data_IF_012381205588
#
_entry.id   IF_012381205588
#
_cell.length_a   1.000
_cell.length_b   1.000
_cell.length_c   1.000
_cell.angle_alpha   90.00
_cell.angle_beta   90.00
_cell.angle_gamma   90.00
#
_symmetry.space_group_name_H-M   'P 1'
#
loop_
_entity.id
_entity.type
_entity.pdbx_description
1 polymer ?
#
# COMPACT_ATOMS: atom_id res chain seq x y z
N UNK A 1 45.53 -5.44 19.26
CA UNK A 1 44.22 -4.84 19.68
C UNK A 1 43.27 -4.21 18.79
N UNK A 2 43.82 -3.49 17.73
CA UNK A 2 43.01 -2.80 17.05
C UNK A 2 42.09 -2.84 15.34
N UNK A 3 42.77 -3.98 15.29
CA UNK A 3 42.36 -4.48 13.88
C UNK A 3 40.81 -5.40 14.19
N UNK A 4 40.59 -5.50 15.32
CA UNK A 4 39.15 -6.35 15.48
C UNK A 4 38.02 -5.23 15.33
N UNK A 5 38.34 -3.72 15.82
CA UNK A 5 37.84 -2.69 15.63
C UNK A 5 37.01 -2.18 14.58
N UNK A 6 37.83 -2.63 13.40
CA UNK A 6 37.66 -2.29 12.11
C UNK A 6 35.94 -3.00 11.20
N UNK A 7 36.77 -4.67 11.86
CA UNK A 7 35.88 -5.32 11.18
C UNK A 7 34.72 -5.67 11.56
N UNK A 8 33.85 -5.41 12.31
CA UNK A 8 32.89 -5.26 13.80
C UNK A 8 31.96 -4.46 12.92
N UNK A 9 32.59 -3.07 12.45
CA UNK A 9 31.60 -2.36 12.00
C UNK A 9 31.01 -2.00 10.67
N UNK A 10 31.98 -3.19 9.45
CA UNK A 10 31.88 -3.51 8.66
C UNK A 10 30.65 -4.38 8.34
N UNK A 11 30.66 -5.63 8.87
CA UNK A 11 29.50 -6.43 8.60
C UNK A 11 27.90 -6.14 9.52
N UNK A 12 28.21 -5.28 9.94
CA UNK A 12 26.49 -4.35 10.87
C UNK A 12 26.51 -3.61 9.87
N UNK A 13 26.82 -3.15 8.44
CA UNK A 13 26.26 -2.28 7.56
C UNK A 13 25.56 -2.87 6.35
N UNK A 14 25.93 -4.24 5.83
CA UNK A 14 25.67 -4.54 4.91
C UNK A 14 24.62 -5.98 5.19
N UNK A 15 23.75 -5.89 6.28
CA UNK A 15 22.89 -6.64 6.67
C UNK A 15 21.48 -6.23 6.74
N UNK A 16 21.82 -4.66 7.26
CA UNK A 16 20.50 -3.84 7.16
C UNK A 16 19.35 -3.66 6.39
N UNK A 17 20.47 -3.36 5.02
CA UNK A 17 19.73 -3.11 3.77
C UNK A 17 18.63 -4.18 3.00
N UNK A 18 19.09 -5.25 3.34
CA UNK A 18 18.75 -6.47 2.44
C UNK A 18 17.24 -6.89 3.54
N UNK A 19 17.08 -6.59 4.51
CA UNK A 19 15.94 -6.51 4.87
C UNK A 19 14.81 -6.02 4.76
N UNK A 20 14.52 -4.74 4.47
CA UNK A 20 13.80 -3.63 4.13
C UNK A 20 13.44 -3.84 2.47
N UNK A 21 13.77 -4.37 1.78
CA UNK A 21 13.81 -4.81 0.49
C UNK A 21 13.03 -5.87 0.20
N UNK A 22 12.93 -7.03 0.74
CA UNK A 22 11.99 -7.89 0.73
C UNK A 22 10.73 -7.69 1.30
N UNK A 23 10.51 -7.23 2.62
CA UNK A 23 9.16 -6.22 3.24
C UNK A 23 8.18 -5.81 1.79
N UNK A 24 8.80 -4.72 0.97
CA UNK A 24 8.48 -4.20 -0.03
C UNK A 24 8.24 -4.98 -1.06
N UNK A 25 8.39 -6.14 -1.56
CA UNK A 25 8.16 -6.81 -2.35
C UNK A 25 7.18 -7.81 -2.04
N UNK A 26 6.97 -7.99 -0.80
CA UNK A 26 5.88 -9.06 -0.10
C UNK A 26 4.35 -8.05 -0.47
N UNK A 27 4.66 -7.02 -0.04
CA UNK A 27 3.04 -6.07 0.08
C UNK A 27 3.08 -5.86 -1.60
N UNK A 28 4.25 -5.73 -2.32
CA UNK A 28 3.61 -5.51 -4.17
C UNK A 28 2.89 -6.72 -4.18
N UNK A 29 3.63 -7.81 -4.13
CA UNK A 29 2.73 -8.99 -4.18
C UNK A 29 1.56 -9.53 -4.38
N UNK A 30 1.13 -8.90 -2.85
CA UNK A 30 -0.34 -8.81 -2.06
C UNK A 30 -1.33 -7.60 -2.86
N UNK A 31 -0.88 -6.59 -3.52
CA UNK A 31 -1.53 -5.90 -4.36
C UNK A 31 -1.70 -6.26 -5.57
N UNK A 32 -1.00 -6.74 -6.26
CA UNK A 32 -1.21 -7.50 -7.62
C UNK A 32 -1.82 -8.79 -7.49
N UNK A 33 -1.91 -9.41 -6.86
CA UNK A 33 -3.05 -10.82 -6.00
C UNK A 33 -4.58 -9.87 -6.30
N UNK A 34 -4.42 -8.94 -5.13
CA UNK A 34 -5.83 -8.40 -5.20
C UNK A 34 -6.75 -7.60 -6.26
N UNK A 35 -5.82 -7.01 -6.92
CA UNK A 35 -6.17 -6.86 -8.13
C UNK A 35 -6.73 -7.49 -9.59
N UNK A 36 -5.32 -8.42 -9.24
CA UNK A 36 -5.81 -9.54 -10.40
C UNK A 36 -7.03 -10.54 -9.74
N UNK A 37 -7.53 -10.44 -8.83
CA UNK A 37 -9.19 -10.78 -8.25
C UNK A 37 -10.09 -9.67 -8.61
N UNK A 38 -10.29 -8.52 -8.98
CA UNK A 38 -10.86 -7.81 -9.35
C UNK A 38 -11.04 -7.94 -11.02
N UNK A 39 -9.91 -8.13 -11.84
CA UNK A 39 -9.87 -8.27 -13.16
C UNK A 39 -10.97 -9.48 -13.50
N UNK A 40 -10.47 -10.69 -12.72
CA UNK A 40 -10.70 -11.93 -13.01
C UNK A 40 -12.03 -12.16 -12.83
N UNK A 41 -12.73 -10.88 -11.83
CA UNK A 41 -14.35 -10.74 -11.71
C UNK A 41 -15.35 -9.80 -12.73
N UNK A 42 -14.07 -8.99 -13.41
CA UNK A 42 -14.72 -8.44 -14.70
C UNK A 42 -14.62 -9.42 -15.56
N UNK A 43 -14.09 -10.26 -15.94
CA UNK A 43 -13.89 -10.70 -16.89
C UNK A 43 -14.52 -11.87 -17.61
N UNK A 44 -14.60 -12.52 -16.11
CA UNK A 44 -15.64 -13.55 -16.49
C UNK A 44 -17.19 -13.36 -16.09
N UNK A 45 -17.59 -12.10 -16.28
CA UNK A 45 -18.93 -11.40 -16.08
C UNK A 45 -19.63 -12.54 -15.06
N UNK A 46 -19.20 -12.88 -14.26
CA UNK A 46 -19.77 -14.15 -13.40
C UNK A 46 -21.10 -12.97 -12.44
N UNK A 47 -20.85 -11.47 -12.71
CA UNK A 47 -21.38 -11.19 -11.58
C UNK A 47 -22.20 -10.11 -12.34
N UNK A 48 -23.71 -9.42 -12.56
CA UNK A 48 -24.49 -8.46 -12.60
C UNK A 48 -23.36 -7.22 -12.60
N UNK A 49 -23.55 -6.34 -13.77
CA UNK A 49 -23.53 -4.96 -13.71
C UNK A 49 -23.31 -4.36 -13.14
N UNK A 50 -25.20 -4.55 -12.21
CA UNK A 50 -25.26 -3.70 -10.94
C UNK A 50 -24.38 -3.88 -9.68
N UNK A 51 -24.08 -5.07 -9.53
CA UNK A 51 -23.03 -5.60 -8.64
C UNK A 51 -21.42 -5.69 -8.63
N UNK A 52 -21.29 -5.57 -9.64
CA UNK A 52 -19.80 -5.50 -10.30
C UNK A 52 -19.03 -4.41 -10.12
N UNK A 53 -20.33 -3.15 -10.26
CA UNK A 53 -19.27 -1.52 -9.79
C UNK A 53 -19.08 -1.52 -8.46
N UNK A 54 -20.21 -1.40 -7.70
CA UNK A 54 -19.84 -1.58 -6.05
C UNK A 54 -19.27 -2.51 -5.30
N UNK A 55 -18.80 -3.85 -5.96
CA UNK A 55 -17.88 -5.02 -6.05
C UNK A 55 -16.34 -4.15 -5.83
N UNK A 56 -16.12 -3.70 -6.88
CA UNK A 56 -15.11 -3.20 -7.22
C UNK A 56 -14.63 -2.00 -6.56
N UNK A 57 -15.40 -0.71 -6.34
CA UNK A 57 -15.27 0.02 -5.46
C UNK A 57 -14.69 -0.16 -4.36
N UNK A 58 -15.90 -1.14 -3.77
CA UNK A 58 -15.16 -1.93 -2.41
C UNK A 58 -13.33 -2.46 -2.02
N UNK A 59 -13.33 -3.37 -3.38
CA UNK A 59 -12.01 -3.89 -3.25
C UNK A 59 -10.91 -2.73 -3.60
N UNK A 60 -11.35 -1.75 -4.38
CA UNK A 60 -10.74 -0.52 -4.26
C UNK A 60 -10.19 0.38 -3.10
N UNK A 61 -10.91 0.48 -2.70
CA UNK A 61 -11.16 0.85 -1.37
C UNK A 61 -9.89 0.14 -0.31
N UNK A 62 -9.85 -0.95 -0.20
CA UNK A 62 -9.11 -2.06 0.39
C UNK A 62 -7.67 -1.45 -0.30
N UNK A 63 -7.86 -1.69 -1.62
CA UNK A 63 -6.20 -1.37 -2.13
C UNK A 63 -5.59 0.06 -1.53
N UNK A 64 -6.12 0.90 -1.54
CA UNK A 64 -5.92 2.03 -1.42
C UNK A 64 -5.06 1.92 0.54
N UNK A 65 -5.91 1.09 1.32
CA UNK A 65 -5.70 1.00 2.87
C UNK A 65 -4.04 0.38 2.61
N UNK A 66 -4.13 -0.77 1.81
CA UNK A 66 -2.97 -1.81 1.90
C UNK A 66 -1.81 -0.90 1.14
N UNK A 67 -2.11 -0.11 -0.15
CA UNK A 67 -1.50 0.81 -0.55
C UNK A 67 -0.53 1.77 0.70
N UNK A 68 -1.09 1.82 1.65
CA UNK A 68 -0.84 2.69 2.64
C UNK A 68 0.53 2.54 3.87
N UNK A 69 -0.98 1.05 4.36
CA UNK A 69 -0.22 0.27 5.24
C UNK A 69 1.35 -0.06 4.92
N UNK A 70 1.68 -0.26 3.26
CA UNK A 70 3.01 -0.78 2.74
C UNK A 70 3.72 0.31 2.73
N UNK A 71 3.42 1.60 2.47
CA UNK A 71 3.94 2.29 2.67
C UNK A 71 4.52 3.21 3.80
N UNK A 72 3.86 3.03 4.68
CA UNK A 72 3.93 3.43 6.28
C UNK A 72 4.29 1.98 7.14
N UNK A 73 5.38 2.32 7.09
CA UNK A 73 6.34 1.22 8.01
C UNK A 73 6.20 2.12 9.49
N UNK A 74 4.98 1.81 10.18
CA UNK A 74 4.36 2.20 11.50
C UNK A 74 5.51 2.10 12.44
N UNK A 75 6.30 1.43 12.97
CA UNK A 75 7.22 0.94 13.97
C UNK A 75 7.94 1.71 14.13
N UNK A 76 8.13 3.23 14.46
CA UNK A 76 8.77 4.21 14.69
C UNK A 76 7.47 5.05 15.38
N UNK A 77 7.28 4.88 16.59
CA UNK A 77 6.53 5.95 17.60
C UNK A 77 7.12 7.01 17.40
N UNK A 78 6.26 7.90 16.71
CA UNK A 78 6.26 9.68 16.80
C UNK A 78 5.69 10.52 15.76
N UNK A 79 5.04 9.96 14.48
CA UNK A 79 4.88 10.83 13.63
C UNK A 79 3.41 11.09 13.30
N UNK A 80 2.84 12.42 13.92
CA UNK A 80 1.78 12.56 13.16
C UNK A 80 1.70 12.95 11.71
N UNK A 81 2.37 12.75 10.91
CA UNK A 81 2.35 12.69 9.23
C UNK A 81 1.90 12.10 8.75
N UNK A 82 1.76 10.26 8.96
CA UNK A 82 0.83 9.85 8.79
C UNK A 82 -0.51 10.04 8.56
N UNK A 83 -0.79 10.31 9.70
CA UNK A 83 -2.39 10.79 10.32
C UNK A 83 -2.45 11.57 9.27
N UNK A 84 -1.91 13.00 9.05
CA UNK A 84 -2.08 14.12 8.37
C UNK A 84 -2.48 13.38 6.75
N UNK A 85 -1.81 13.16 6.29
CA UNK A 85 -1.46 12.14 4.80
C UNK A 85 -2.94 11.49 4.87
N UNK A 86 -3.35 10.45 5.68
CA UNK A 86 -4.55 10.03 5.69
C UNK A 86 -5.43 10.88 5.71
N UNK A 87 -5.55 12.04 6.41
CA UNK A 87 -6.94 12.72 6.32
C UNK A 87 -6.62 13.56 4.90
N UNK A 88 -5.79 13.86 4.56
CA UNK A 88 -5.55 14.34 2.97
C UNK A 88 -5.68 13.94 1.97
N UNK A 89 -5.41 12.69 1.85
CA UNK A 89 -5.55 11.38 0.72
C UNK A 89 -7.34 11.29 1.12
N UNK A 90 -7.91 10.94 1.98
CA UNK A 90 -9.43 10.46 2.35
C UNK A 90 -10.30 12.23 1.80
N UNK A 91 -9.69 13.59 2.44
CA UNK A 91 -10.09 14.79 1.58
C UNK A 91 -10.04 14.62 0.36
N UNK A 92 -9.28 14.32 -0.78
CA UNK A 92 -8.68 14.94 -1.77
C UNK A 92 -9.94 13.41 -2.48
N UNK A 93 -9.44 12.39 -2.13
CA UNK A 93 -10.30 11.12 -2.77
C UNK A 93 -11.95 11.58 -2.59
N UNK A 94 -12.71 12.03 -1.56
CA UNK A 94 -13.42 12.04 -1.62
C UNK A 94 -13.82 13.44 -2.32
N UNK A 95 -13.60 14.36 -2.21
CA UNK A 95 -13.67 15.50 -3.43
C UNK A 95 -13.28 15.23 -4.99
N UNK A 96 -12.92 14.10 -5.47
CA UNK A 96 -12.60 13.84 -6.69
C UNK A 96 -13.58 12.71 -6.90
N UNK A 97 -13.71 12.30 -5.84
CA UNK A 97 -15.14 11.24 -5.95
C UNK A 97 -16.52 11.55 -6.41
N UNK A 98 -16.65 13.17 -5.66
CA UNK A 98 -17.87 13.93 -6.11
C UNK A 98 -17.86 14.81 -6.64
N UNK A 99 -16.63 15.64 -7.54
CA UNK A 99 -16.44 16.54 -8.46
C UNK A 99 -16.74 15.50 -9.56
N UNK A 100 -16.05 14.00 -9.57
CA UNK A 100 -16.38 13.41 -10.85
C UNK A 100 -18.18 12.86 -11.16
N UNK A 101 -18.73 12.50 -9.83
CA UNK A 101 -20.11 12.68 -9.49
C UNK A 101 -21.19 13.28 -10.06
N UNK A 102 -20.42 15.06 -10.21
CA UNK A 102 -21.53 16.29 -10.43
C UNK A 102 -21.21 16.48 -11.81
N UNK A 103 -19.65 15.82 -12.70
CA UNK A 103 -19.67 16.65 -13.92
C UNK A 103 -19.93 15.30 -14.59
N UNK A 104 -20.26 13.82 -14.63
CA UNK A 104 -20.53 13.08 -15.60
C UNK A 104 -22.37 13.15 -15.03
#
# INVERSE_FOLDING_TARGET
>A
MKANAEQTKNQTAVQTSQESAWKHVTSFAVMIVLTAIAFAAVATNLVPSHLLVPLLLTLAAVQVVVQLYTFMHLNQKGSGFPVAFMASGIFIGVISAVALMILV
#
